data_IF_295048357427
#
_entry.id   IF_295048357427
#
_cell.length_a   1.000
_cell.length_b   1.000
_cell.length_c   1.000
_cell.angle_alpha   90.00
_cell.angle_beta   90.00
_cell.angle_gamma   90.00
#
_symmetry.space_group_name_H-M   'P 1'
#
loop_
_entity.id
_entity.type
_entity.pdbx_description
1 polymer ?
#
# COMPACT_ATOMS: atom_id res chain seq x y z
N UNK A 1 13.03 -2.10 30.31
CA UNK A 1 12.04 -2.23 29.03
C UNK A 1 10.83 -3.06 29.09
N UNK A 2 9.74 -2.45 28.87
CA UNK A 2 8.75 -3.18 29.33
C UNK A 2 8.16 -4.48 28.10
N UNK A 3 8.49 -5.70 28.46
CA UNK A 3 8.19 -6.80 27.60
C UNK A 3 6.98 -6.63 26.56
N UNK A 4 6.95 -5.95 25.46
CA UNK A 4 5.67 -6.21 24.59
C UNK A 4 4.70 -7.44 24.74
N UNK A 5 3.67 -7.43 24.99
CA UNK A 5 2.55 -8.40 25.52
C UNK A 5 2.40 -8.88 24.33
N UNK A 6 2.43 -10.28 24.55
CA UNK A 6 2.29 -11.44 23.40
C UNK A 6 1.16 -10.85 22.04
N UNK A 7 0.19 -10.22 22.22
CA UNK A 7 -0.72 -9.49 21.23
C UNK A 7 0.23 -8.90 20.24
N UNK A 8 0.77 -7.58 20.96
CA UNK A 8 1.58 -6.79 20.37
C UNK A 8 2.74 -7.10 19.30
N UNK A 9 3.15 -8.74 19.61
CA UNK A 9 4.30 -9.03 18.98
C UNK A 9 3.14 -9.44 17.76
N UNK A 10 2.42 -10.69 17.75
CA UNK A 10 1.29 -11.27 16.90
C UNK A 10 1.13 -10.06 15.96
N UNK A 11 0.37 -8.87 16.31
CA UNK A 11 -0.18 -7.62 16.06
C UNK A 11 1.14 -6.95 14.92
N UNK A 12 1.80 -6.75 15.39
CA UNK A 12 3.56 -6.02 14.02
C UNK A 12 3.77 -7.49 13.07
N UNK A 13 3.74 -9.06 13.70
CA UNK A 13 4.24 -10.07 13.18
C UNK A 13 2.82 -9.66 12.00
N UNK A 14 2.06 -10.01 11.82
CA UNK A 14 1.01 -9.84 10.74
C UNK A 14 0.66 -8.53 9.76
N UNK A 15 1.22 -7.22 10.34
CA UNK A 15 0.90 -6.68 9.38
C UNK A 15 2.65 -6.53 9.05
N UNK A 16 4.01 -6.96 9.41
CA UNK A 16 5.15 -7.43 8.53
C UNK A 16 4.83 -8.25 7.73
N UNK A 17 4.22 -8.99 7.90
CA UNK A 17 4.05 -10.57 6.83
C UNK A 17 3.04 -9.74 5.61
N UNK A 18 2.22 -8.87 5.84
CA UNK A 18 1.19 -8.21 4.61
C UNK A 18 2.36 -7.29 3.86
N UNK A 19 2.48 -6.49 4.73
CA UNK A 19 3.75 -5.72 3.87
C UNK A 19 4.53 -6.45 3.21
N UNK A 20 5.34 -7.48 3.16
CA UNK A 20 6.56 -8.23 2.65
C UNK A 20 5.88 -9.21 1.96
N UNK A 21 4.46 -9.83 1.62
CA UNK A 21 3.92 -9.96 0.52
C UNK A 21 3.90 -8.51 -0.61
N UNK A 22 3.31 -7.46 -0.17
CA UNK A 22 3.43 -6.64 -0.93
C UNK A 22 4.22 -6.22 -1.64
N UNK A 23 5.37 -6.00 -1.23
CA UNK A 23 6.79 -5.70 -1.34
C UNK A 23 7.10 -6.79 -2.70
N UNK A 24 6.82 -8.13 -2.12
CA UNK A 24 7.34 -9.19 -3.30
C UNK A 24 6.67 -9.12 -4.64
N UNK A 25 5.33 -8.34 -4.66
CA UNK A 25 4.57 -8.47 -6.25
C UNK A 25 5.78 -7.95 -7.28
N UNK A 26 6.16 -6.98 -7.23
CA UNK A 26 6.78 -6.22 -8.36
C UNK A 26 8.17 -7.30 -8.91
N UNK A 27 8.66 -7.86 -7.60
CA UNK A 27 9.25 -8.77 -8.07
C UNK A 27 9.29 -9.65 -9.43
N UNK A 28 8.12 -10.34 -9.08
CA UNK A 28 7.50 -11.08 -9.74
C UNK A 28 6.70 -10.38 -11.57
N UNK A 29 6.19 -9.33 -11.20
CA UNK A 29 5.50 -9.09 -12.50
C UNK A 29 6.65 -8.04 -13.22
N UNK A 30 7.88 -7.72 -13.20
CA UNK A 30 8.40 -7.23 -13.66
C UNK A 30 9.87 -8.25 -14.16
N UNK A 31 9.39 -9.64 -14.24
CA UNK A 31 9.97 -10.84 -15.05
C UNK A 31 9.47 -11.00 -16.73
N UNK A 32 10.67 -10.27 -17.34
CA UNK A 32 10.39 -10.53 -19.02
C UNK A 32 11.41 -11.81 -19.40
N UNK A 33 11.36 -12.96 -20.20
CA UNK A 33 12.36 -13.37 -20.35
C UNK A 33 13.72 -13.86 -19.80
N UNK A 34 13.72 -14.11 -18.49
CA UNK A 34 14.81 -14.40 -17.66
C UNK A 34 15.37 -13.14 -17.34
N UNK A 35 15.36 -11.59 -17.66
CA UNK A 35 15.57 -10.22 -16.84
C UNK A 35 14.93 -9.73 -16.14
N UNK A 36 15.84 -9.48 -14.92
CA UNK A 36 14.49 -8.89 -14.44
C UNK A 36 15.20 -7.23 -14.87
N UNK A 37 14.11 -6.45 -14.63
CA UNK A 37 14.26 -4.71 -14.72
C UNK A 37 14.24 -4.04 -13.52
N UNK A 38 15.38 -4.49 -12.74
CA UNK A 38 15.65 -3.84 -11.29
C UNK A 38 15.64 -2.59 -11.00
N UNK A 39 15.43 -1.71 -11.96
CA UNK A 39 15.27 -0.15 -12.06
C UNK A 39 13.43 -0.31 -11.60
N UNK A 40 12.58 -0.81 -12.93
CA UNK A 40 11.45 -0.95 -12.31
C UNK A 40 10.69 -1.21 -11.24
N UNK A 41 11.32 -2.68 -10.65
CA UNK A 41 10.86 -2.99 -9.40
C UNK A 41 11.43 -1.76 -8.38
N UNK A 42 12.60 -1.61 -8.38
CA UNK A 42 13.28 -0.12 -7.42
C UNK A 42 11.99 0.77 -7.14
N UNK A 43 11.47 1.30 -8.26
CA UNK A 43 10.90 2.21 -8.32
C UNK A 43 9.32 1.84 -8.13
N UNK A 44 8.61 0.95 -8.14
CA UNK A 44 7.27 0.10 -7.42
C UNK A 44 7.58 -0.02 -6.32
N UNK A 45 8.92 -0.57 -5.64
CA UNK A 45 9.15 -0.21 -3.99
C UNK A 45 9.59 0.74 -3.21
N UNK A 46 9.84 1.78 -3.95
CA UNK A 46 9.40 3.37 -3.30
C UNK A 46 8.33 4.05 -3.45
N UNK A 47 7.77 3.57 -4.47
CA UNK A 47 5.86 3.35 -4.65
C UNK A 47 5.20 2.82 -3.48
N UNK A 48 5.66 1.45 -3.26
CA UNK A 48 4.98 0.52 -2.55
C UNK A 48 5.20 0.83 -0.65
N UNK A 49 6.56 1.92 -0.53
CA UNK A 49 6.77 2.45 0.59
C UNK A 49 6.74 3.67 0.80
N UNK A 50 5.89 4.51 0.05
CA UNK A 50 4.97 5.55 0.03
C UNK A 50 4.09 5.12 0.41
N UNK A 51 2.81 4.06 0.34
CA UNK A 51 2.21 3.52 0.88
C UNK A 51 2.07 2.65 2.08
N UNK A 52 3.34 2.79 2.24
CA UNK A 52 3.84 1.76 3.84
C UNK A 52 3.84 3.17 4.81
N UNK A 53 4.63 4.23 4.44
CA UNK A 53 4.74 5.52 4.93
C UNK A 53 3.73 6.05 5.57
N UNK A 54 2.49 6.35 4.51
CA UNK A 54 0.61 6.43 5.11
C UNK A 54 0.07 5.80 5.76
N UNK A 55 0.63 4.64 5.86
CA UNK A 55 0.04 3.36 6.75
C UNK A 55 0.22 3.73 8.08
N UNK A 56 1.76 3.61 8.22
CA UNK A 56 2.33 3.99 9.53
C UNK A 56 1.92 5.20 10.04
N UNK A 57 2.25 6.40 9.60
CA UNK A 57 1.56 7.44 10.05
C UNK A 57 -0.05 7.41 10.35
N UNK A 58 -0.55 7.46 9.43
CA UNK A 58 -2.04 7.22 9.46
C UNK A 58 -2.42 5.70 11.28
N UNK A 59 -1.76 4.57 11.43
CA UNK A 59 -1.76 4.03 12.18
C UNK A 59 -1.42 4.17 13.84
N UNK A 60 0.00 5.07 13.76
CA UNK A 60 0.74 5.25 14.74
C UNK A 60 0.64 6.76 14.85
N UNK A 61 0.02 7.83 14.45
CA UNK A 61 0.48 9.41 14.75
C UNK A 61 -0.97 9.17 14.80
N UNK A 62 -1.87 9.49 13.70
CA UNK A 62 -3.75 9.54 13.93
C UNK A 62 -4.40 9.32 14.93
N UNK A 63 -4.29 7.81 14.79
CA UNK A 63 -5.08 7.01 15.92
C UNK A 63 -5.08 7.06 17.56
N UNK A 64 -3.63 6.95 17.63
CA UNK A 64 -3.91 7.37 19.35
C UNK A 64 -3.34 9.11 19.52
N UNK A 65 -3.25 9.82 18.48
CA UNK A 65 -2.86 11.25 18.68
C UNK A 65 -4.70 11.98 18.89
N UNK A 66 -5.16 11.85 18.17
CA UNK A 66 -6.77 12.05 17.92
C UNK A 66 -7.87 11.03 18.26
N UNK A 67 -7.84 9.85 18.31
CA UNK A 67 -9.27 8.80 18.46
C UNK A 67 -8.89 9.47 19.87
N UNK A 68 -7.65 9.52 20.89
CA UNK A 68 -7.48 9.12 22.19
C UNK A 68 -8.23 10.58 22.81
N UNK A 69 -8.27 11.72 22.13
CA UNK A 69 -8.98 12.99 22.84
C UNK A 69 -9.66 13.41 22.20
N UNK A 70 -10.73 12.53 21.78
CA UNK A 70 -12.04 12.72 21.24
C UNK A 70 -12.37 13.37 20.19
N UNK A 71 -11.37 14.47 19.58
CA UNK A 71 -11.51 14.97 18.19
C UNK A 71 -11.78 14.59 17.22
N UNK A 72 -12.71 13.94 16.89
CA UNK A 72 -13.08 13.17 15.67
C UNK A 72 -13.31 13.73 14.64
N UNK A 73 -14.10 15.55 14.94
CA UNK A 73 -13.79 16.08 13.17
C UNK A 73 -12.28 16.33 12.94
N UNK A 74 -11.39 16.36 13.52
CA UNK A 74 -9.80 16.69 13.16
C UNK A 74 -9.30 15.31 13.16
N UNK A 75 -9.90 13.94 12.76
CA UNK A 75 -9.30 13.12 12.43
C UNK A 75 -9.75 12.88 11.21
N UNK A 76 -11.21 13.41 11.01
CA UNK A 76 -11.59 13.41 10.08
C UNK A 76 -10.90 13.71 8.60
N UNK A 77 -10.60 15.39 9.11
CA UNK A 77 -10.35 16.33 8.41
C UNK A 77 -8.57 15.75 7.92
N UNK A 78 -7.83 15.03 8.66
CA UNK A 78 -6.57 14.30 9.07
C UNK A 78 -6.50 13.20 7.97
N UNK A 79 -7.34 12.75 8.34
CA UNK A 79 -7.41 11.16 7.34
C UNK A 79 -7.43 11.82 5.86
N UNK A 80 -8.39 12.37 5.50
CA UNK A 80 -8.90 13.15 4.22
C UNK A 80 -7.31 13.84 3.78
N UNK A 81 -7.21 14.87 4.32
CA UNK A 81 -5.59 15.24 4.02
C UNK A 81 -4.61 13.99 3.78
N UNK A 82 -4.49 12.98 4.75
CA UNK A 82 -3.34 11.69 4.60
C UNK A 82 -3.85 11.58 3.30
N UNK A 83 -5.11 11.02 2.74
CA UNK A 83 -5.37 10.19 1.70
C UNK A 83 -5.27 11.43 0.20
N UNK A 84 -5.14 12.57 0.67
CA UNK A 84 -5.32 13.26 -1.02
C UNK A 84 -3.30 13.41 -0.80
N UNK A 85 -3.07 13.46 0.25
CA UNK A 85 -0.92 13.82 -0.14
C UNK A 85 -0.79 12.62 -0.96
N UNK A 86 -1.19 11.30 0.09
CA UNK A 86 -0.44 10.22 -0.47
C UNK A 86 -0.51 10.19 -1.75
N UNK A 87 -1.73 9.95 -2.26
CA UNK A 87 -2.27 9.86 -3.59
C UNK A 87 -1.74 10.88 -4.73
N UNK A 88 -1.41 12.43 -4.58
CA UNK A 88 -0.92 12.82 -5.66
C UNK A 88 0.34 12.67 -5.49
N UNK A 89 0.75 12.04 -4.04
CA UNK A 89 2.96 12.18 -4.59
C UNK A 89 2.69 10.37 -4.99
N UNK A 90 1.90 9.71 -5.05
CA UNK A 90 2.00 8.20 -5.64
C UNK A 90 1.81 8.79 -7.16
N UNK A 91 0.85 9.78 -7.46
CA UNK A 91 0.40 9.90 -8.96
C UNK A 91 1.64 10.52 -9.52
N UNK A 92 2.26 11.35 -8.71
CA UNK A 92 3.28 12.11 -9.27
C UNK A 92 4.89 11.75 -10.09
N UNK A 93 4.68 10.14 -8.65
CA UNK A 93 6.35 9.48 -8.70
C UNK A 93 5.41 8.27 -10.02
N UNK A 94 4.54 7.88 -10.04
CA UNK A 94 4.18 7.29 -10.74
C UNK A 94 4.21 7.74 -12.68
N UNK A 95 4.64 8.97 -12.95
CA UNK A 95 4.54 9.57 -13.80
C UNK A 95 6.11 9.99 -14.19
N UNK A 96 6.67 10.13 -13.08
CA UNK A 96 8.01 10.54 -12.82
C UNK A 96 8.58 8.99 -13.53
N UNK A 97 8.25 7.91 -13.44
CA UNK A 97 8.69 6.55 -13.66
C UNK A 97 8.21 6.53 -15.34
N UNK A 98 8.18 6.97 -15.73
CA UNK A 98 7.47 6.47 -17.22
C UNK A 98 8.05 6.76 -17.86
N UNK A 99 9.24 7.69 -17.99
CA UNK A 99 10.49 7.66 -19.01
C UNK A 99 11.24 6.63 -19.68
N UNK A 100 10.99 5.72 -19.28
CA UNK A 100 11.48 3.73 -19.82
C UNK A 100 10.94 3.15 -20.31
N UNK A 101 9.23 3.36 -20.12
CA UNK A 101 8.73 2.37 -20.93
C UNK A 101 7.57 2.82 -22.03
N UNK A 102 8.15 3.48 -23.12
CA UNK A 102 7.23 3.94 -24.57
C UNK A 102 8.69 4.51 -25.24
N UNK A 103 9.84 4.09 -24.97
CA UNK A 103 11.18 4.28 -26.32
C UNK A 103 11.67 3.13 -26.65
N UNK A 104 11.31 1.72 -26.22
CA UNK A 104 11.33 0.64 -26.97
C UNK A 104 10.53 0.18 -28.06
N UNK A 105 11.02 0.36 -29.53
CA UNK A 105 10.42 -0.17 -30.85
C UNK A 105 9.87 -1.83 -30.65
N UNK A 106 8.87 -2.30 -30.89
CA UNK A 106 8.73 -3.32 -30.98
C UNK A 106 9.69 -4.12 -31.59
N UNK A 107 9.79 -5.79 -30.97
CA UNK A 107 11.44 -6.13 -32.16
C UNK A 107 9.90 -6.56 -33.60
N UNK A 108 10.56 -6.22 -34.17
CA UNK A 108 10.33 -6.47 -35.88
C UNK A 108 10.35 -8.03 -36.36
N UNK A 109 8.92 -8.98 -36.49
CA UNK A 109 9.60 -10.29 -37.33
C UNK A 109 9.95 -9.81 -38.53
N UNK A 110 10.74 -9.84 -39.33
CA UNK A 110 10.86 -9.87 -40.69
C UNK A 110 10.73 -10.96 -40.55
N UNK A 111 10.01 -11.38 -41.99
CA UNK A 111 9.53 -12.46 -42.62
C UNK A 111 10.09 -13.69 -42.44
N UNK A 112 10.11 -14.55 -42.78
CA UNK A 112 10.53 -16.72 -42.57
C UNK A 112 11.91 -16.40 -43.00
N UNK A 113 12.92 -16.28 -42.32
CA UNK A 113 14.36 -16.51 -43.19
C UNK A 113 15.22 -15.37 -43.34
N UNK A 114 14.96 -13.89 -42.63
CA UNK A 114 16.08 -12.82 -43.10
C UNK A 114 16.36 -12.36 -41.31
N UNK A 115 17.60 -12.49 -41.16
CA UNK A 115 18.75 -12.11 -39.87
C UNK A 115 18.19 -10.92 -39.79
N UNK A 116 17.76 -11.06 -38.19
CA UNK A 116 17.62 -10.06 -37.35
C UNK A 116 18.21 -8.73 -37.84
N UNK A 117 17.80 -7.69 -38.48
CA UNK A 117 17.86 -6.51 -38.78
C UNK A 117 18.48 -5.72 -37.41
N UNK A 118 20.07 -5.72 -37.57
CA UNK A 118 20.18 -4.63 -35.88
C UNK A 118 20.28 -2.91 -36.59
N UNK A 119 19.32 -2.98 -35.97
CA UNK A 119 18.68 -1.13 -36.23
C UNK A 119 19.60 -0.64 -34.64
N UNK A 120 20.79 0.10 -35.67
CA UNK A 120 21.47 1.23 -34.70
C UNK A 120 20.21 2.20 -33.68
N UNK A 121 21.26 1.78 -32.20
CA UNK A 121 20.09 3.20 -31.32
C UNK A 121 19.67 4.73 -31.22
N UNK A 122 20.41 4.91 -32.89
CA UNK A 122 20.36 5.83 -33.16
C UNK A 122 19.05 6.34 -34.29
N UNK A 123 18.88 5.48 -34.47
CA UNK A 123 17.32 5.53 -35.65
C UNK A 123 16.46 6.24 -35.23
N UNK A 124 16.48 7.47 -36.32
CA UNK A 124 15.06 8.32 -35.45
C UNK A 124 13.59 7.08 -35.74
N UNK A 125 12.48 7.34 -35.20
CA UNK A 125 11.68 6.56 -35.59
C UNK A 125 10.76 6.44 -37.06
N UNK A 126 10.70 5.65 -37.60
CA UNK A 126 9.90 5.64 -39.22
C UNK A 126 8.99 6.42 -39.22
N UNK A 127 8.97 7.68 -40.43
CA UNK A 127 7.56 8.38 -40.22
C UNK A 127 6.17 7.99 -40.50
N UNK A 128 5.17 8.06 -39.58
CA UNK A 128 4.08 7.54 -39.15
C UNK A 128 4.41 6.93 -38.35
N UNK A 129 5.41 5.93 -38.17
CA UNK A 129 5.26 5.35 -36.63
C UNK A 129 4.46 6.39 -35.00
N UNK A 130 3.34 5.90 -34.96
CA UNK A 130 2.37 6.67 -34.21
C UNK A 130 2.92 5.43 -32.76
N UNK A 131 3.71 5.85 -31.91
CA UNK A 131 4.49 5.72 -30.94
C UNK A 131 2.87 5.28 -29.66
N UNK A 132 1.80 5.37 -30.29
CA UNK A 132 0.90 4.63 -30.04
C UNK A 132 0.86 3.31 -30.27
N UNK A 133 2.11 2.44 -29.75
CA UNK A 133 1.73 1.08 -29.07
C UNK A 133 0.85 1.49 -27.75
N UNK A 134 -0.60 1.72 -28.14
CA UNK A 134 -1.21 2.43 -27.14
C UNK A 134 -1.76 0.29 -26.42
N UNK A 135 -0.70 0.07 -25.72
CA UNK A 135 -1.05 -0.69 -24.60
C UNK A 135 -2.18 0.48 -23.33
N UNK A 136 -3.06 0.35 -23.71
CA UNK A 136 -4.36 1.22 -23.50
C UNK A 136 -3.19 2.62 -22.44
N UNK A 137 -3.64 3.92 -23.11
CA UNK A 137 -3.51 4.91 -22.67
C UNK A 137 -4.72 4.94 -22.06
N UNK A 138 -4.61 4.58 -20.50
CA UNK A 138 -5.31 4.58 -19.79
C UNK A 138 -5.57 6.20 -19.26
N UNK A 139 -6.86 6.54 -19.28
CA UNK A 139 -7.03 7.91 -18.67
C UNK A 139 -6.54 8.50 -18.02
N UNK A 140 -5.79 9.51 -17.98
CA UNK A 140 -4.85 9.92 -16.71
C UNK A 140 -6.05 9.88 -15.69
N UNK A 141 -7.32 10.60 -15.24
CA UNK A 141 -7.91 10.55 -14.10
C UNK A 141 -8.39 8.89 -13.74
N UNK A 142 -8.49 7.98 -14.86
CA UNK A 142 -8.50 6.40 -14.36
C UNK A 142 -7.54 6.29 -13.65
N UNK A 143 -6.50 6.37 -13.95
CA UNK A 143 -4.74 6.04 -13.28
C UNK A 143 -4.73 6.48 -12.16
N UNK A 144 -5.16 8.15 -11.66
CA UNK A 144 -5.32 8.47 -10.40
C UNK A 144 -6.50 8.31 -9.87
N UNK A 145 -7.78 7.73 -9.98
CA UNK A 145 -8.79 7.27 -9.11
C UNK A 145 -8.26 5.60 -9.21
N UNK A 146 -7.76 4.72 -9.90
CA UNK A 146 -6.77 3.70 -9.15
C UNK A 146 -6.00 3.86 -8.00
N UNK A 147 -5.34 4.93 -7.92
CA UNK A 147 -4.79 5.27 -7.31
C UNK A 147 -5.21 5.57 -5.94
N UNK A 148 -5.62 6.42 -5.84
CA UNK A 148 -7.01 6.78 -5.03
C UNK A 148 -7.53 5.80 -4.33
N UNK A 149 -8.18 5.29 -4.87
CA UNK A 149 -8.80 3.66 -4.31
C UNK A 149 -8.06 2.99 -3.76
N UNK A 150 -6.97 2.48 -4.39
CA UNK A 150 -6.04 1.84 -3.52
C UNK A 150 -5.14 2.11 -1.88
N UNK A 151 -4.62 3.70 -2.01
CA UNK A 151 -4.85 4.59 -0.81
C UNK A 151 -5.97 4.48 0.38
N UNK A 152 -6.84 4.81 -0.10
CA UNK A 152 -8.07 4.24 0.43
C UNK A 152 -8.18 3.27 1.47
N UNK A 153 -8.44 2.04 0.25
CA UNK A 153 -8.35 0.71 0.60
C UNK A 153 -7.25 0.54 1.84
N UNK A 154 -6.09 1.09 1.72
CA UNK A 154 -4.61 0.54 2.47
C UNK A 154 -4.80 1.77 3.97
N UNK A 155 -5.60 2.87 4.02
CA UNK A 155 -6.04 3.59 5.02
C UNK A 155 -7.28 3.61 5.71
N UNK A 156 -8.00 2.44 5.36
CA UNK A 156 -9.27 1.90 5.88
C UNK A 156 -9.05 0.46 6.50
N UNK A 157 -8.00 -0.56 5.82
CA UNK A 157 -7.59 -1.32 6.19
C UNK A 157 -6.71 -1.41 7.49
N UNK A 158 -6.25 -0.37 7.96
CA UNK A 158 -5.35 -0.11 8.92
C UNK A 158 -6.60 0.61 9.96
N UNK A 159 -7.37 1.05 9.88
CA UNK A 159 -8.54 1.97 10.47
C UNK A 159 -9.11 0.41 11.15
N UNK A 160 -9.49 -0.38 10.13
CA UNK A 160 -10.39 -1.23 10.37
C UNK A 160 -9.66 -2.11 11.16
N UNK A 161 -8.56 -2.82 11.17
CA UNK A 161 -7.75 -3.52 11.97
C UNK A 161 -7.63 -2.55 13.37
N UNK A 162 -7.26 -1.61 14.00
CA UNK A 162 -7.51 -1.24 14.68
C UNK A 162 -8.59 -0.98 15.95
N UNK A 163 -9.67 -0.71 15.05
CA UNK A 163 -10.95 -0.69 15.40
C UNK A 163 -11.53 -2.28 16.28
N UNK A 164 -11.21 -3.21 15.09
CA UNK A 164 -11.66 -4.76 15.40
C UNK A 164 -10.64 -5.09 17.13
N UNK A 165 -9.42 -4.56 16.89
CA UNK A 165 -8.58 -4.74 18.05
C UNK A 165 -9.03 -3.97 19.06
N UNK A 166 -9.60 -2.78 19.14
CA UNK A 166 -9.84 -2.15 20.39
C UNK A 166 -11.07 -2.82 20.98
N UNK A 167 -12.34 -3.12 19.55
CA UNK A 167 -13.33 -3.62 20.24
C UNK A 167 -13.63 -5.14 20.70
N UNK A 168 -12.12 -6.24 20.38
CA UNK A 168 -11.54 -7.35 20.61
C UNK A 168 -11.13 -7.47 22.34
N UNK A 169 -10.35 -6.51 22.35
CA UNK A 169 -10.07 -6.22 23.80
C UNK A 169 -11.13 -5.80 25.33
N UNK A 170 -11.69 -4.19 24.67
CA UNK A 170 -13.33 -4.22 25.06
C UNK A 170 -14.42 -5.25 25.47
N UNK A 171 -14.25 -6.36 24.47
CA UNK A 171 -15.15 -7.62 24.79
C UNK A 171 -14.70 -8.80 25.83
N UNK A 172 -12.99 -8.39 25.68
CA UNK A 172 -12.27 -9.29 27.00
C UNK A 172 -12.59 -8.43 28.53
N UNK A 173 -12.31 -7.38 28.27
CA UNK A 173 -12.50 -6.32 29.14
C UNK A 173 -14.20 -6.59 30.12
N UNK A 174 -15.03 -6.77 29.19
CA UNK A 174 -16.42 -7.41 30.11
C UNK A 174 -16.49 -8.35 30.34
N UNK A 175 -16.36 -8.95 29.75
CA UNK A 175 -16.30 -10.89 30.25
C UNK A 175 -15.52 -10.67 31.56
N UNK A 176 -14.31 -10.44 31.98
CA UNK A 176 -13.47 -10.02 32.84
C UNK A 176 -14.17 -9.50 34.13
N UNK A 177 -14.52 -8.85 33.93
CA UNK A 177 -15.58 -7.81 34.51
C UNK A 177 -16.88 -8.30 35.05
N UNK A 178 -17.31 -9.37 34.51
CA UNK A 178 -19.01 -10.11 34.59
C UNK A 178 -18.67 -11.73 35.65
N UNK A 179 -17.30 -12.14 35.34
CA UNK A 179 -16.94 -12.99 35.61
C UNK A 179 -15.97 -12.69 37.79
N UNK A 180 -15.48 -11.78 37.28
CA UNK A 180 -15.35 -10.74 38.91
C UNK A 180 -16.40 -10.37 40.22
N UNK A 181 -17.79 -10.02 39.17
CA UNK A 181 -18.67 -9.78 40.51
C UNK A 181 -19.80 -11.29 40.69
N UNK A 182 -19.30 -12.41 40.12
CA UNK A 182 -20.03 -13.46 40.58
C UNK A 182 -19.41 -14.46 41.39
N UNK A 183 -17.97 -14.20 41.27
CA UNK A 183 -16.73 -14.70 42.61
C UNK A 183 -16.99 -14.18 44.10
N UNK A 184 -17.60 -12.66 44.38
CA UNK A 184 -17.77 -12.54 45.73
C UNK A 184 -19.46 -12.39 46.19
N UNK A 185 -19.96 -13.31 46.08
CA UNK A 185 -21.47 -13.76 47.01
C UNK A 185 -21.09 -13.46 48.58
N UNK A 186 -19.44 -13.21 49.00
CA UNK A 186 -18.90 -13.46 50.55
C UNK A 186 -18.56 -12.02 51.08
N UNK A 187 -18.66 -11.25 50.65
CA UNK A 187 -18.00 -10.03 50.98
C UNK A 187 -19.03 -9.06 51.75
N UNK A 188 -20.44 -9.58 51.79
CA UNK A 188 -21.64 -8.62 52.13
C UNK A 188 -21.91 -9.50 53.52
N UNK A 189 -21.15 -10.41 54.63
CA UNK A 189 -21.28 -10.80 55.41
C UNK A 189 -20.17 -11.04 56.52
N UNK A 190 -19.77 -9.50 56.84
CA UNK A 190 -18.95 -9.67 58.07
C UNK A 190 -19.61 -7.78 58.12
N UNK A 191 -20.29 -7.34 58.79
CA UNK A 191 -20.47 -6.77 60.10
C UNK A 191 -19.54 -6.36 60.93
#
# INVERSE_FOLDING_TARGET
>A
MKKPSKFVLIENTGIVLVWLALFSIPVFSHRILNSVSWSNVFQDWILTASYLLAFALNLYLLIPLLLTKQKYPGYVFAVLALILITSSTAYALSQSGNWERGLGMPPMELGPGQPPMELSESMPPPVGYNSTTSLSAKSPLLSYLGILMITFLVVASGTAYKVVLIWIRERRLMKELQESPSLNPSAEQTS
#
